data_IF_140185944459
#
_entry.id   IF_140185944459
#
_cell.length_a   1.000
_cell.length_b   1.000
_cell.length_c   1.000
_cell.angle_alpha   90.00
_cell.angle_beta   90.00
_cell.angle_gamma   90.00
#
_symmetry.space_group_name_H-M   'P 1'
#
loop_
_entity.id
_entity.type
_entity.pdbx_description
1 polymer ?
#
# COMPACT_ATOMS: atom_id res chain seq x y z
N UNK A 1 4.13 3.37 22.43
CA UNK A 1 4.43 2.61 23.55
C UNK A 1 6.15 2.65 23.23
N UNK A 2 6.95 1.78 22.82
CA UNK A 2 8.19 1.44 22.51
C UNK A 2 8.60 2.58 21.49
N UNK A 3 7.42 2.54 20.61
CA UNK A 3 7.34 3.86 19.41
C UNK A 3 7.82 5.07 19.28
N UNK A 4 6.35 5.34 20.27
CA UNK A 4 5.95 6.36 20.67
C UNK A 4 7.26 7.06 21.45
N UNK A 5 7.29 5.93 22.57
CA UNK A 5 8.49 6.84 23.32
C UNK A 5 9.99 7.23 23.06
N UNK A 6 10.15 6.95 22.11
CA UNK A 6 11.19 7.10 20.95
C UNK A 6 11.00 8.07 19.83
N UNK A 7 9.46 8.15 19.54
CA UNK A 7 9.74 9.69 18.65
C UNK A 7 8.89 9.03 17.19
N UNK A 8 8.75 8.13 17.27
CA UNK A 8 8.31 7.47 15.82
C UNK A 8 6.42 7.35 15.83
N UNK A 9 6.11 8.28 15.27
CA UNK A 9 5.08 8.83 14.10
C UNK A 9 4.25 7.37 13.86
N UNK A 10 4.62 6.77 12.77
CA UNK A 10 4.60 6.11 11.78
C UNK A 10 5.33 4.94 11.82
N UNK A 11 4.65 3.83 11.59
CA UNK A 11 4.90 2.53 10.88
C UNK A 11 4.56 1.74 10.05
N UNK A 12 5.64 1.36 9.03
CA UNK A 12 5.15 0.60 8.11
C UNK A 12 5.03 -1.07 8.50
N UNK A 13 4.06 -1.14 9.50
CA UNK A 13 3.99 -2.66 9.85
C UNK A 13 2.29 -2.47 10.21
N UNK A 14 1.28 -3.54 10.54
CA UNK A 14 1.71 -4.89 10.26
C UNK A 14 2.02 -5.36 9.39
N UNK A 15 2.57 -6.47 8.63
CA UNK A 15 2.24 -7.48 7.33
C UNK A 15 1.09 -8.56 7.51
N UNK A 16 0.17 -8.67 6.36
CA UNK A 16 -1.08 -9.15 6.73
C UNK A 16 -0.53 -10.71 5.34
N UNK A 17 0.50 -10.39 4.85
CA UNK A 17 0.77 -11.73 3.85
C UNK A 17 0.57 -12.60 4.79
N UNK A 18 -0.55 -13.85 3.83
CA UNK A 18 -0.62 -15.43 4.31
C UNK A 18 0.60 -16.13 4.05
N UNK A 19 1.48 -16.39 4.65
CA UNK A 19 2.16 -17.75 4.50
C UNK A 19 3.78 -17.00 3.78
N UNK A 20 4.23 -16.02 3.83
CA UNK A 20 5.48 -15.84 3.26
C UNK A 20 6.69 -16.25 4.08
N UNK A 21 7.87 -16.60 3.03
CA UNK A 21 8.62 -17.44 4.22
C UNK A 21 9.50 -16.43 4.85
N UNK A 22 10.46 -16.47 5.57
CA UNK A 22 11.29 -15.93 6.25
C UNK A 22 10.89 -15.91 8.07
N UNK A 23 9.65 -15.94 8.28
CA UNK A 23 9.09 -15.25 9.27
C UNK A 23 8.78 -13.84 9.46
N UNK A 24 8.04 -13.65 7.93
CA UNK A 24 7.70 -11.99 7.88
C UNK A 24 5.94 -12.36 8.05
N UNK A 25 5.18 -13.51 8.43
CA UNK A 25 3.91 -13.40 7.98
C UNK A 25 3.81 -13.81 9.59
N UNK A 26 2.45 -13.33 10.15
CA UNK A 26 2.28 -14.18 11.13
C UNK A 26 1.56 -15.78 11.01
N UNK A 27 1.64 -16.42 10.15
CA UNK A 27 1.17 -17.60 9.85
C UNK A 27 0.71 -18.00 8.21
N UNK A 28 0.00 -19.15 7.71
CA UNK A 28 -0.45 -19.83 7.32
C UNK A 28 -2.03 -19.24 6.93
N UNK A 29 -2.12 -19.17 7.88
CA UNK A 29 -4.20 -19.44 8.10
C UNK A 29 -4.72 -17.89 8.37
N UNK A 30 -5.54 -17.50 7.59
CA UNK A 30 -6.05 -15.77 6.69
C UNK A 30 -6.63 -15.32 8.57
N UNK A 31 -7.60 -16.32 8.98
CA UNK A 31 -7.90 -16.12 10.59
C UNK A 31 -7.00 -16.22 11.51
N UNK A 32 -5.64 -16.72 11.26
CA UNK A 32 -4.74 -16.73 12.49
C UNK A 32 -3.99 -15.05 12.19
N UNK A 33 -4.04 -14.74 11.22
CA UNK A 33 -3.64 -13.79 10.55
C UNK A 33 -4.06 -12.18 10.72
N UNK A 34 -5.30 -12.57 10.10
CA UNK A 34 -6.29 -11.21 10.95
C UNK A 34 -6.74 -11.62 12.52
N UNK A 35 -6.52 -12.02 13.37
CA UNK A 35 -6.12 -11.85 14.71
C UNK A 35 -5.02 -10.89 14.90
N UNK A 36 -4.17 -11.89 14.89
CA UNK A 36 -2.89 -10.90 15.37
C UNK A 36 -2.64 -9.69 14.64
N UNK A 37 -3.03 -9.38 13.48
CA UNK A 37 -2.89 -8.12 12.69
C UNK A 37 -3.77 -7.08 13.31
N UNK A 38 -4.81 -7.64 13.60
CA UNK A 38 -6.00 -6.92 14.05
C UNK A 38 -5.43 -6.41 15.59
N UNK A 39 -5.12 -7.32 16.77
CA UNK A 39 -4.38 -7.16 17.77
C UNK A 39 -3.10 -6.15 17.54
N UNK A 40 -2.49 -5.59 16.74
CA UNK A 40 -1.45 -5.16 16.78
C UNK A 40 -1.75 -3.65 16.18
N UNK A 41 -2.93 -3.55 14.84
CA UNK A 41 -3.55 -2.04 14.91
C UNK A 41 -3.74 -1.58 16.08
N UNK A 42 -4.66 -2.70 16.94
CA UNK A 42 -5.39 -1.75 18.36
C UNK A 42 -4.72 -1.18 18.90
N UNK A 43 -3.40 -1.80 19.03
CA UNK A 43 -1.65 -1.50 19.95
C UNK A 43 -1.09 -0.18 19.05
N UNK A 44 -1.57 -0.05 17.99
CA UNK A 44 -0.73 1.17 17.42
C UNK A 44 -1.89 2.42 17.16
N UNK A 45 -3.03 2.03 17.24
CA UNK A 45 -4.34 2.86 17.31
C UNK A 45 -4.24 3.52 19.26
N UNK A 46 -4.05 2.68 20.10
CA UNK A 46 -3.94 3.01 21.50
C UNK A 46 -2.53 4.04 21.54
N UNK A 47 -1.27 3.66 20.71
CA UNK A 47 -0.39 5.11 20.89
C UNK A 47 -0.33 5.60 19.81
N UNK A 48 -1.05 5.89 19.52
CA UNK A 48 -0.96 7.57 17.95
C UNK A 48 -0.42 7.31 16.78
N UNK A 49 0.09 6.01 16.59
CA UNK A 49 1.04 5.54 15.68
C UNK A 49 0.01 5.31 14.39
N UNK A 50 0.54 6.03 13.64
CA UNK A 50 -0.23 5.70 11.89
C UNK A 50 0.83 4.53 12.02
N UNK A 51 -0.13 3.71 10.86
CA UNK A 51 0.44 2.03 10.79
C UNK A 51 -0.08 1.75 9.02
N UNK A 52 0.51 1.08 8.64
CA UNK A 52 0.89 0.57 7.23
C UNK A 52 0.38 -1.14 7.15
N UNK A 53 -1.20 -1.38 6.93
CA UNK A 53 -1.39 -2.85 6.41
C UNK A 53 -0.03 -3.27 4.67
N UNK A 54 0.21 -4.37 5.26
CA UNK A 54 0.99 -4.83 4.02
C UNK A 54 1.44 -6.16 3.99
N UNK A 55 1.42 -6.35 2.20
CA UNK A 55 1.19 -5.42 0.92
C UNK A 55 0.17 -6.33 0.18
N UNK A 56 -0.42 -5.04 0.18
CA UNK A 56 -1.81 -5.23 -0.43
C UNK A 56 -1.71 -5.48 -2.42
N UNK A 57 -2.31 -6.55 -2.74
CA UNK A 57 -3.43 -7.60 -2.14
C UNK A 57 -3.32 -8.97 -1.62
N UNK A 58 -1.87 -8.73 -1.10
CA UNK A 58 -1.25 -9.82 -0.46
C UNK A 58 -0.31 -10.53 -1.19
N UNK A 59 0.65 -11.11 -0.37
CA UNK A 59 1.81 -11.45 -0.75
C UNK A 59 2.23 -12.98 -1.42
N UNK A 60 1.15 -13.91 -0.33
CA UNK A 60 1.53 -15.30 0.03
C UNK A 60 1.97 -16.06 -0.60
N UNK A 61 0.95 -15.89 -1.82
CA UNK A 61 1.71 -16.81 -3.32
C UNK A 61 2.76 -16.73 -4.09
N UNK A 62 3.24 -15.60 -3.51
CA UNK A 62 4.79 -15.51 -4.31
C UNK A 62 5.94 -16.52 -3.95
N UNK A 63 6.20 -16.97 -4.74
CA UNK A 63 7.38 -18.33 -4.55
C UNK A 63 8.62 -17.13 -4.93
N UNK A 64 8.60 -16.20 -5.46
CA UNK A 64 9.77 -15.02 -5.41
C UNK A 64 10.15 -13.73 -4.51
N UNK A 65 11.33 -13.58 -4.51
CA UNK A 65 11.77 -12.28 -3.67
C UNK A 65 11.10 -11.17 -4.43
N UNK A 66 10.40 -10.19 -4.85
CA UNK A 66 9.70 -9.33 -5.38
C UNK A 66 11.06 -7.94 -5.50
N UNK A 67 11.78 -8.03 -4.48
CA UNK A 67 13.01 -7.09 -4.90
C UNK A 67 14.17 -7.40 -5.84
N UNK A 68 14.15 -8.25 -6.51
CA UNK A 68 14.91 -8.73 -7.24
C UNK A 68 14.42 -9.04 -8.88
N UNK A 69 12.69 -9.44 -8.73
CA UNK A 69 12.06 -10.01 -10.18
C UNK A 69 10.99 -9.46 -10.16
N UNK A 70 10.30 -9.28 -11.33
CA UNK A 70 8.48 -9.38 -11.53
C UNK A 70 8.23 -10.71 -11.29
N UNK A 71 7.33 -10.54 -10.33
CA UNK A 71 6.60 -12.39 -10.58
C UNK A 71 5.03 -11.44 -10.96
N UNK A 72 4.08 -12.46 -11.40
CA UNK A 72 2.74 -12.92 -11.36
C UNK A 72 2.40 -14.03 -10.46
N UNK A 73 1.16 -13.43 -9.90
CA UNK A 73 0.25 -14.25 -9.27
C UNK A 73 -0.87 -14.34 -10.02
N UNK A 74 -1.06 -15.81 -10.47
CA UNK A 74 -1.96 -16.12 -11.14
C UNK A 74 -3.17 -16.66 -10.52
N UNK A 75 -3.77 -15.76 -9.48
CA UNK A 75 -4.97 -16.38 -8.83
C UNK A 75 -6.17 -15.58 -9.53
N UNK A 76 -7.13 -16.07 -9.62
CA UNK A 76 -8.00 -15.46 -9.41
C UNK A 76 -8.85 -14.46 -8.97
N UNK A 77 -9.31 -13.62 -9.59
CA UNK A 77 -10.02 -12.06 -8.11
C UNK A 77 -11.22 -12.81 -7.11
N UNK A 78 -11.54 -13.92 -6.96
CA UNK A 78 -12.62 -14.81 -6.47
C UNK A 78 -11.58 -15.55 -5.12
N UNK A 79 -10.54 -16.08 -5.68
CA UNK A 79 -9.53 -16.22 -4.68
C UNK A 79 -8.93 -15.54 -4.09
N UNK A 80 -8.59 -14.36 -4.51
CA UNK A 80 -8.02 -13.22 -3.78
C UNK A 80 -8.23 -12.63 -2.70
N UNK A 81 -9.93 -12.86 -2.71
CA UNK A 81 -10.99 -12.13 -2.01
C UNK A 81 -11.51 -13.29 -0.64
N UNK A 82 -10.96 -14.41 -0.72
CA UNK A 82 -11.68 -15.85 -0.09
C UNK A 82 -10.30 -16.11 0.66
N UNK A 83 -8.95 -15.43 0.31
CA UNK A 83 -7.90 -15.96 1.23
C UNK A 83 -7.09 -14.96 1.36
N UNK A 84 -6.31 -14.21 0.59
CA UNK A 84 -5.03 -13.20 0.10
C UNK A 84 -6.03 -11.70 1.21
N UNK A 85 -6.77 -11.58 0.80
CA UNK A 85 -7.43 -10.46 1.08
C UNK A 85 -8.14 -10.25 2.71
N UNK A 86 -8.43 -11.41 3.04
CA UNK A 86 -9.04 -11.65 4.61
C UNK A 86 -8.54 -10.84 5.37
N UNK A 87 -7.41 -10.84 5.30
CA UNK A 87 -7.11 -10.29 6.87
C UNK A 87 -7.02 -8.27 6.64
N UNK A 88 -6.82 -8.02 5.27
CA UNK A 88 -7.20 -6.70 4.86
C UNK A 88 -8.79 -6.22 5.15
N UNK A 89 -9.34 -7.09 4.58
CA UNK A 89 -10.88 -6.65 4.45
C UNK A 89 -11.22 -6.94 6.33
N UNK A 90 -10.73 -7.77 6.98
CA UNK A 90 -11.73 -7.88 8.57
C UNK A 90 -11.05 -6.35 9.03
N UNK A 91 -9.69 -5.73 9.17
CA UNK A 91 -8.68 -4.33 9.28
C UNK A 91 -10.20 -3.12 8.49
N UNK A 92 -10.33 -3.12 7.66
CA UNK A 92 -10.96 -2.36 6.96
C UNK A 92 -12.44 -2.22 7.10
N UNK A 93 -13.21 -3.20 7.45
CA UNK A 93 -14.72 -3.33 7.81
C UNK A 93 -14.77 -3.44 9.44
N UNK A 94 -13.87 -3.66 10.28
CA UNK A 94 -14.10 -3.60 11.74
C UNK A 94 -13.51 -2.72 12.36
N UNK A 95 -12.92 -1.44 11.57
CA UNK A 95 -12.04 -0.43 12.35
C UNK A 95 -12.77 0.77 11.88
N UNK A 96 -13.84 1.84 12.51
CA UNK A 96 -14.73 2.62 12.32
C UNK A 96 -13.92 4.02 11.94
N UNK A 97 -12.46 4.07 11.85
CA UNK A 97 -11.97 5.20 11.74
C UNK A 97 -10.85 4.34 10.68
N UNK A 98 -10.65 4.42 9.28
CA UNK A 98 -9.66 4.68 8.39
C UNK A 98 -8.66 5.43 8.25
N UNK A 99 -8.01 5.59 9.82
CA UNK A 99 -6.78 6.65 9.42
C UNK A 99 -5.19 5.56 9.60
N UNK A 100 -5.23 5.12 9.14
CA UNK A 100 -3.87 3.52 8.66
C UNK A 100 -4.00 4.19 7.29
N UNK A 101 -2.70 3.17 6.67
CA UNK A 101 -2.49 3.20 5.54
C UNK A 101 -2.50 1.53 5.07
N UNK A 102 -2.85 1.83 3.77
CA UNK A 102 -2.79 0.47 2.93
C UNK A 102 -1.15 0.58 1.76
N UNK A 103 -0.60 -0.37 2.11
CA UNK A 103 1.20 -0.50 0.99
C UNK A 103 0.20 -1.16 0.09
N UNK A 104 0.93 -0.78 -1.00
CA UNK A 104 0.19 -1.54 -1.90
C UNK A 104 1.96 -2.11 -2.72
N UNK A 105 1.92 -3.64 -2.68
CA UNK A 105 2.79 -3.99 -3.26
C UNK A 105 3.38 -3.83 -5.01
N UNK A 106 4.34 -4.57 -5.45
CA UNK A 106 4.22 -4.26 -6.99
C UNK A 106 4.36 -5.28 -8.04
N UNK A 107 3.51 -6.89 -7.32
CA UNK A 107 3.99 -7.74 -7.98
C UNK A 107 2.14 -7.69 -8.90
N UNK A 108 2.34 -8.51 -10.12
CA UNK A 108 0.93 -8.34 -11.13
C UNK A 108 0.29 -9.14 -10.63
N UNK A 109 -1.28 -9.35 -10.61
CA UNK A 109 -2.29 -10.16 -10.12
C UNK A 109 -2.97 -9.95 -11.47
N UNK A 110 -2.85 -10.98 -11.78
CA UNK A 110 -3.29 -11.74 -13.32
C UNK A 110 -4.93 -11.60 -13.41
N UNK A 111 -5.42 -12.31 -12.55
CA UNK A 111 -6.65 -11.91 -12.19
C UNK A 111 -7.60 -10.74 -12.06
N UNK A 112 -6.39 -9.84 -11.81
CA UNK A 112 -7.04 -8.35 -11.33
C UNK A 112 -6.83 -7.06 -12.52
N UNK A 113 -5.35 -6.86 -13.33
CA UNK A 113 -4.69 -6.19 -14.14
C UNK A 113 -3.67 -7.53 -14.66
N UNK A 114 -2.88 -6.67 -15.79
CA UNK A 114 -1.95 -6.72 -16.28
C UNK A 114 -0.65 -5.76 -15.94
N UNK A 115 -0.49 -4.92 -15.27
CA UNK A 115 -0.22 -3.86 -14.43
C UNK A 115 0.54 -4.41 -13.20
N UNK A 116 1.77 -3.99 -12.91
CA UNK A 116 2.05 -3.61 -11.41
C UNK A 116 0.47 -3.71 -10.35
N UNK A 117 0.54 -4.17 -9.40
CA UNK A 117 -0.36 -3.40 -8.50
C UNK A 117 -0.37 -2.15 -7.83
N UNK A 118 0.31 -1.50 -7.25
CA UNK A 118 0.99 -0.04 -7.03
C UNK A 118 0.74 0.74 -8.39
N UNK A 119 0.33 0.57 -9.79
CA UNK A 119 0.56 1.40 -10.93
C UNK A 119 -0.99 1.00 -11.47
N UNK A 120 -1.51 0.22 -11.03
CA UNK A 120 -2.90 0.14 -11.49
C UNK A 120 -4.36 0.36 -10.91
N UNK A 121 -4.98 1.08 -11.97
CA UNK A 121 -5.96 1.80 -11.27
C UNK A 121 -7.08 0.34 -11.12
N UNK A 122 -7.01 -1.19 -11.43
CA UNK A 122 -8.00 -1.64 -11.24
C UNK A 122 -8.07 -2.07 -9.71
N UNK A 123 -6.45 -2.51 -9.49
CA UNK A 123 -6.05 -2.62 -8.21
C UNK A 123 -6.22 -1.65 -6.63
N UNK A 124 -6.56 -0.32 -7.24
CA UNK A 124 -6.59 0.32 -5.97
C UNK A 124 -7.72 1.02 -5.97
N UNK A 125 -8.44 1.63 -7.30
CA UNK A 125 -9.91 2.23 -7.29
C UNK A 125 -10.22 1.37 -7.59
N UNK A 126 -10.29 -0.08 -7.99
CA UNK A 126 -11.94 -0.85 -8.25
C UNK A 126 -12.04 -1.86 -7.24
N UNK A 127 -10.34 -2.24 -6.87
CA UNK A 127 -10.52 -3.25 -6.08
C UNK A 127 -10.46 -3.36 -4.44
N UNK A 128 -9.63 -2.18 -4.23
CA UNK A 128 -9.18 -1.37 -2.81
C UNK A 128 -10.12 -0.42 -2.68
N UNK A 129 -10.00 0.30 -3.04
CA UNK A 129 -11.17 1.54 -2.66
C UNK A 129 -12.81 1.20 -2.67
N UNK A 130 -13.26 0.61 -3.45
CA UNK A 130 -14.66 0.55 -4.51
C UNK A 130 -15.28 -0.60 -3.82
N UNK A 131 -14.73 -1.96 -3.87
CA UNK A 131 -15.45 -3.26 -3.33
C UNK A 131 -14.43 -3.24 -2.15
N UNK A 132 -13.68 -3.50 -1.78
CA UNK A 132 -13.06 -3.63 -0.23
C UNK A 132 -13.64 -1.78 0.83
N UNK A 133 -13.71 -1.28 0.04
CA UNK A 133 -14.23 0.18 0.85
C UNK A 133 -13.55 0.88 1.77
N UNK A 134 -11.87 0.87 1.17
CA UNK A 134 -10.99 1.81 1.67
C UNK A 134 -10.93 3.03 1.24
N UNK A 135 -11.09 3.93 1.98
CA UNK A 135 -11.01 5.30 1.95
C UNK A 135 -9.99 6.01 2.59
N UNK A 136 -8.90 5.28 3.57
CA UNK A 136 -7.47 6.11 4.06
C UNK A 136 -6.76 6.31 2.86
N UNK A 137 -5.37 6.19 3.54
CA UNK A 137 -3.96 6.52 2.77
C UNK A 137 -4.19 5.60 1.60
N UNK A 138 -3.65 5.11 0.99
CA UNK A 138 -2.47 4.13 -0.14
C UNK A 138 -1.41 4.55 0.09
N UNK A 139 -0.37 3.96 0.03
CA UNK A 139 1.15 4.19 -0.23
C UNK A 139 1.84 2.84 -0.90
N UNK A 140 2.83 3.45 -2.10
CA UNK A 140 3.49 2.39 -2.62
C UNK A 140 4.24 1.65 -1.61
N UNK A 141 4.93 0.10 -1.68
CA UNK A 141 6.05 -0.26 -1.63
C UNK A 141 7.50 0.68 -2.16
N UNK A 142 8.28 0.28 -1.96
CA UNK A 142 9.38 1.02 -1.96
C UNK A 142 9.68 0.87 -3.66
N UNK A 143 9.46 2.05 -4.45
CA UNK A 143 9.38 2.23 -5.97
C UNK A 143 10.92 1.99 -6.62
N UNK A 144 12.14 1.67 -5.39
CA UNK A 144 13.42 1.49 -6.13
C UNK A 144 13.46 0.07 -6.26
N UNK A 145 12.37 -0.88 -5.82
CA UNK A 145 12.17 -2.48 -6.16
C UNK A 145 12.10 -2.58 -7.71
N UNK A 146 13.45 -4.06 -8.18
CA UNK A 146 13.10 -4.28 -8.95
C UNK A 146 11.48 -4.57 -10.15
N UNK A 147 10.90 -5.14 -9.40
CA UNK A 147 9.50 -5.41 -9.88
C UNK A 147 8.92 -4.38 -10.40
N UNK A 148 9.30 -3.14 -10.19
CA UNK A 148 8.63 -2.16 -10.66
C UNK A 148 9.85 -1.20 -11.93
N UNK A 149 11.02 -0.41 -11.43
CA UNK A 149 12.10 -0.50 -11.80
C UNK A 149 12.38 -1.02 -13.55
N UNK A 150 11.98 -2.37 -13.73
CA UNK A 150 12.48 -3.50 -14.84
C UNK A 150 11.30 -3.02 -15.78
N UNK A 151 10.46 -1.92 -15.65
CA UNK A 151 9.23 -1.45 -16.51
C UNK A 151 9.16 -0.20 -16.05
N UNK A 152 9.18 0.79 -15.39
CA UNK A 152 9.29 1.91 -15.72
C UNK A 152 10.79 2.88 -15.40
N UNK A 153 10.89 4.25 -15.95
CA UNK A 153 11.53 5.20 -15.52
C UNK A 153 10.88 5.53 -14.14
N UNK A 154 12.10 6.41 -13.83
CA UNK A 154 11.11 6.80 -12.16
C UNK A 154 10.37 8.25 -12.13
N UNK A 155 10.30 8.61 -13.53
CA UNK A 155 9.43 9.92 -13.49
C UNK A 155 8.10 9.01 -14.03
N UNK A 156 7.99 8.21 -15.05
CA UNK A 156 6.65 7.51 -14.99
C UNK A 156 5.80 7.24 -14.40
N UNK A 157 6.98 5.97 -13.26
CA UNK A 157 6.20 5.46 -12.39
C UNK A 157 5.19 6.10 -11.58
N UNK A 158 6.24 7.40 -10.90
CA UNK A 158 5.25 8.21 -9.98
C UNK A 158 3.95 8.68 -10.62
N UNK A 159 3.73 9.03 -11.98
CA UNK A 159 3.24 9.30 -12.76
C UNK A 159 1.84 8.44 -13.03
N UNK A 160 2.35 6.92 -12.85
CA UNK A 160 1.48 6.21 -13.05
C UNK A 160 0.68 5.97 -11.55
N UNK A 161 1.17 5.51 -10.73
CA UNK A 161 1.33 5.33 -9.04
C UNK A 161 -0.12 6.50 -8.90
N UNK A 162 -0.12 7.95 -9.21
CA UNK A 162 -0.87 8.45 -8.96
C UNK A 162 -2.05 8.52 -9.37
N UNK A 163 -1.58 7.93 -11.07
CA UNK A 163 -3.33 7.42 -11.95
C UNK A 163 -3.95 6.97 -11.67
N UNK A 164 -3.27 5.82 -11.09
CA UNK A 164 -4.12 4.36 -10.35
C UNK A 164 -4.56 4.93 -9.14
N UNK A 165 -4.25 6.58 -8.42
CA UNK A 165 -5.20 6.14 -7.00
C UNK A 165 -4.25 6.31 -5.39
N UNK A 166 -3.02 6.18 -6.00
CA UNK A 166 -2.14 6.58 -4.87
C UNK A 166 -1.52 7.49 -4.37
N UNK A 167 -1.59 7.65 -3.03
CA UNK A 167 -1.50 8.90 -1.96
C UNK A 167 -0.13 9.03 -1.64
N UNK A 168 1.03 8.30 -1.36
CA UNK A 168 2.33 8.30 -1.14
C UNK A 168 2.77 7.46 -2.06
N UNK A 169 3.83 8.21 -2.56
CA UNK A 169 4.75 7.98 -3.33
C UNK A 169 6.42 7.36 -2.55
N UNK A 170 6.61 5.88 -1.53
CA UNK A 170 7.70 5.80 -1.15
C UNK A 170 9.02 5.60 -2.15
N UNK A 171 10.14 6.35 -1.73
CA UNK A 171 11.39 6.52 -2.59
C UNK A 171 12.36 6.26 -1.60
N UNK A 172 13.02 5.24 -1.44
CA UNK A 172 14.01 5.00 -0.17
C UNK A 172 15.30 5.42 -0.12
N UNK A 173 15.78 5.34 -1.16
CA UNK A 173 17.67 4.74 -1.16
C UNK A 173 18.35 5.80 -1.77
N UNK A 174 17.83 6.21 -2.80
CA UNK A 174 18.34 7.63 -3.58
C UNK A 174 17.67 8.87 -3.80
N UNK A 175 18.50 9.52 -3.62
CA UNK A 175 17.85 10.89 -3.69
C UNK A 175 17.34 11.71 -5.25
N UNK A 176 18.21 11.36 -5.99
CA UNK A 176 18.31 11.17 -7.86
C UNK A 176 16.87 10.99 -7.89
N UNK A 177 16.36 9.43 -7.21
CA UNK A 177 14.89 8.72 -8.00
C UNK A 177 14.31 9.85 -7.17
N UNK A 178 13.59 10.16 -5.98
CA UNK A 178 13.38 10.63 -5.03
C UNK A 178 13.12 11.96 -6.06
N UNK A 179 13.69 12.62 -6.43
CA UNK A 179 13.62 14.04 -7.46
C UNK A 179 12.94 13.70 -8.91
N UNK A 180 13.23 12.80 -9.09
CA UNK A 180 12.58 12.09 -10.56
C UNK A 180 11.35 11.56 -10.67
N UNK A 181 10.85 10.76 -9.30
CA UNK A 181 9.65 10.87 -9.19
C UNK A 181 8.45 12.04 -9.36
N UNK A 182 9.35 12.95 -8.39
CA UNK A 182 8.98 14.55 -7.68
C UNK A 182 8.60 15.25 -9.36
N UNK A 183 9.63 15.19 -10.19
CA UNK A 183 9.61 16.49 -10.80
C UNK A 183 8.64 15.53 -11.64
N UNK A 184 8.44 14.46 -12.30
CA UNK A 184 7.46 13.64 -13.13
C UNK A 184 6.17 13.94 -12.73
N UNK A 185 6.28 13.40 -11.79
CA UNK A 185 4.33 14.14 -11.13
C UNK A 185 4.44 15.07 -10.95
N UNK A 186 4.91 16.49 -11.05
CA UNK A 186 4.61 17.96 -11.32
C UNK A 186 4.86 18.30 -12.85
N UNK A 187 5.57 17.85 -13.17
CA UNK A 187 5.84 18.32 -14.87
C UNK A 187 4.16 17.43 -15.55
N UNK A 188 3.54 16.45 -15.13
CA UNK A 188 2.19 15.59 -15.50
C UNK A 188 1.45 16.63 -15.17
N UNK A 189 0.87 17.56 -13.81
CA UNK A 189 0.20 18.20 -13.33
C UNK A 189 0.26 19.17 -14.53
N UNK A 190 1.53 20.10 -14.54
CA UNK A 190 1.94 21.67 -15.69
C UNK A 190 1.31 21.40 -17.05
N UNK A 191 1.04 20.01 -17.46
CA UNK A 191 0.69 19.46 -18.82
C UNK A 191 -0.52 19.23 -18.67
N UNK A 192 -0.93 18.64 -17.72
CA UNK A 192 -2.74 18.21 -17.23
C UNK A 192 -2.53 16.62 -18.09
N UNK A 193 -1.26 15.79 -17.81
CA UNK A 193 -1.79 14.82 -17.77
C UNK A 193 -2.21 13.93 -16.56
N UNK A 194 -2.08 14.67 -15.28
CA UNK A 194 -2.54 14.86 -14.03
C UNK A 194 -3.38 15.74 -13.78
N UNK A 195 -4.63 15.49 -13.63
CA UNK A 195 -5.58 16.50 -12.91
C UNK A 195 -5.17 17.04 -10.98
N UNK A 196 -5.05 17.95 -11.00
CA UNK A 196 -5.10 18.90 -9.64
C UNK A 196 -5.70 17.90 -8.79
N UNK A 197 -7.32 18.07 -9.17
CA UNK A 197 -8.00 17.30 -8.17
C UNK A 197 -7.77 15.74 -7.54
N UNK A 198 -6.22 15.01 -8.91
CA UNK A 198 -6.52 14.03 -8.00
C UNK A 198 -5.07 14.09 -7.05
N UNK A 199 -4.39 15.09 -6.77
CA UNK A 199 -3.77 15.63 -5.87
C UNK A 199 -4.34 16.52 -4.97
N UNK A 200 -4.84 17.11 -4.74
CA UNK A 200 -5.94 17.60 -3.79
C UNK A 200 -7.21 16.46 -2.82
N UNK A 201 -7.08 15.51 -3.90
CA UNK A 201 -7.97 14.62 -2.90
C UNK A 201 -6.38 14.00 -2.23
N UNK A 202 -5.49 13.42 -2.62
CA UNK A 202 -4.54 12.11 -2.05
C UNK A 202 -4.33 13.44 -0.78
N UNK A 203 -3.68 14.76 -0.99
CA UNK A 203 -3.45 15.74 0.12
C UNK A 203 -4.21 15.87 0.84
N UNK A 204 -5.68 15.98 1.05
CA UNK A 204 -7.18 16.06 2.04
C UNK A 204 -6.62 14.94 2.93
N UNK A 205 -6.74 13.73 2.27
CA UNK A 205 -6.33 12.38 3.30
C UNK A 205 -5.02 12.20 3.89
N UNK A 206 -4.25 12.52 3.18
CA UNK A 206 -2.95 12.75 4.35
C UNK A 206 -2.93 14.22 5.78
N UNK A 207 -3.83 15.06 4.78
CA UNK A 207 -3.60 16.26 6.44
C UNK A 207 -4.67 15.66 7.32
N UNK A 208 -5.86 15.23 6.76
CA UNK A 208 -6.57 14.45 7.40
C UNK A 208 -6.50 13.40 8.68
N UNK A 209 -5.70 12.93 7.78
CA UNK A 209 -4.92 11.44 9.07
C UNK A 209 -3.91 11.79 9.68
N UNK A 210 -3.29 13.20 9.39
CA UNK A 210 -2.05 13.33 10.33
C UNK A 210 -2.98 14.14 11.27
N UNK A 211 -4.36 15.25 11.29
CA UNK A 211 -4.75 15.92 12.14
C UNK A 211 -5.36 15.03 13.11
N UNK A 212 -6.01 13.71 12.77
CA UNK A 212 -6.68 12.97 13.60
C UNK A 212 -5.33 12.02 15.13
N UNK A 213 -4.29 11.98 14.08
CA UNK A 213 -3.35 10.83 15.25
C UNK A 213 -2.26 11.88 15.17
N UNK A 214 -2.09 13.10 15.19
CA UNK A 214 -0.52 14.13 15.65
C UNK A 214 -0.83 15.35 16.42
N UNK A 215 -2.27 15.84 16.34
CA UNK A 215 -2.90 16.83 17.03
C UNK A 215 -3.64 16.30 18.30
N UNK A 216 -3.90 15.38 18.77
CA UNK A 216 -5.12 15.15 19.78
C UNK A 216 -3.75 14.17 20.85
#
# INVERSE_FOLDING_TARGET
>A
MELETIGFNVNFAPVLDIGIPYGRSYGHDAAFVSKFTEAACRGYDQAGIIYSLKHFPGMGKSEVDPHTEQYRITASKEILLQEDTIPFKNIIQNFDNQDFMVMVGHLIYTGLDTLPASVSPQVINNFLRNELGFQGIVITDDMEMGALTSMYGFREMGVAAVQAGVDVLLVCHNYEHQQQVYQGVLEAVKTNKLTTAAIDAAAVRIVENKMIKLLD
#
